data_IF_448191110959
#
_entry.id   IF_448191110959
#
_cell.length_a   1.000
_cell.length_b   1.000
_cell.length_c   1.000
_cell.angle_alpha   90.00
_cell.angle_beta   90.00
_cell.angle_gamma   90.00
#
_symmetry.space_group_name_H-M   'P 1'
#
loop_
_entity.id
_entity.type
_entity.pdbx_description
1 polymer ?
#
# COMPACT_ATOMS: atom_id res chain seq x y z
N UNK A 1 -0.55 -16.46 24.65
CA UNK A 1 -1.96 -15.92 23.86
C UNK A 1 -0.84 -15.51 22.41
N UNK A 2 -1.34 -15.73 21.56
CA UNK A 2 -1.15 -15.97 19.94
C UNK A 2 0.19 -14.93 19.34
N UNK A 3 -0.24 -13.71 19.85
CA UNK A 3 0.94 -12.78 19.67
C UNK A 3 2.10 -13.04 20.45
N UNK A 4 2.48 -13.52 21.35
CA UNK A 4 3.69 -13.72 21.73
C UNK A 4 4.02 -15.03 21.21
N UNK A 5 3.42 -16.29 20.37
CA UNK A 5 4.17 -17.09 19.46
C UNK A 5 4.62 -16.20 18.26
N UNK A 6 3.64 -15.32 18.07
CA UNK A 6 3.86 -14.71 17.21
C UNK A 6 5.19 -13.96 17.32
N UNK A 7 5.34 -13.26 17.40
CA UNK A 7 6.04 -12.25 17.59
C UNK A 7 8.08 -13.23 17.69
N UNK A 8 7.93 -14.09 19.28
CA UNK A 8 8.91 -15.01 19.03
C UNK A 8 9.12 -16.01 18.14
N UNK A 9 8.23 -16.33 16.50
CA UNK A 9 8.44 -16.95 15.79
C UNK A 9 8.96 -16.26 14.71
N UNK A 10 8.52 -14.40 14.49
CA UNK A 10 9.37 -13.90 13.86
C UNK A 10 10.85 -12.81 14.01
N UNK A 11 10.70 -13.47 15.37
CA UNK A 11 12.20 -12.54 16.23
C UNK A 11 13.41 -14.07 15.41
N UNK A 12 12.76 -15.22 15.34
CA UNK A 12 13.66 -16.01 15.20
C UNK A 12 13.95 -17.05 13.82
N UNK A 13 13.19 -16.13 13.06
CA UNK A 13 13.46 -16.47 11.98
C UNK A 13 13.53 -15.53 10.68
N UNK A 14 13.13 -15.72 9.39
CA UNK A 14 14.40 -14.94 8.08
C UNK A 14 13.44 -14.10 7.68
N UNK A 15 12.60 -13.83 8.24
CA UNK A 15 11.37 -12.42 8.24
C UNK A 15 11.75 -11.07 9.34
N UNK A 16 12.91 -10.99 9.30
CA UNK A 16 13.74 -9.86 10.07
C UNK A 16 13.23 -8.55 9.83
N UNK A 17 13.54 -8.22 8.45
CA UNK A 17 12.87 -6.65 7.63
C UNK A 17 11.96 -6.40 7.44
N UNK A 18 10.89 -7.28 7.72
CA UNK A 18 9.51 -7.34 6.71
C UNK A 18 8.72 -5.46 7.43
N UNK A 19 9.44 -5.16 8.66
CA UNK A 19 8.71 -4.34 9.68
C UNK A 19 9.50 -3.15 10.42
N UNK A 20 10.13 -2.52 9.18
CA UNK A 20 10.66 -1.11 9.53
C UNK A 20 9.75 0.00 10.07
N UNK A 21 9.99 -0.16 11.49
CA UNK A 21 9.15 1.11 12.32
C UNK A 21 9.06 2.12 11.62
N UNK A 22 8.63 2.77 10.50
CA UNK A 22 8.70 4.13 10.25
C UNK A 22 7.37 4.77 11.29
N UNK A 23 8.26 5.01 12.11
CA UNK A 23 7.23 6.28 13.54
C UNK A 23 7.06 7.46 13.27
N UNK A 24 6.84 7.57 11.64
CA UNK A 24 6.07 8.74 11.16
C UNK A 24 4.74 8.08 10.45
N UNK A 25 3.53 7.98 10.82
CA UNK A 25 2.21 8.10 9.96
C UNK A 25 1.69 9.77 9.75
N UNK A 26 2.73 10.81 8.98
CA UNK A 26 2.17 11.46 8.78
C UNK A 26 1.74 11.68 7.39
N UNK A 27 1.51 10.81 6.92
CA UNK A 27 0.71 10.63 5.68
C UNK A 27 0.21 9.21 5.50
N UNK A 28 -0.82 8.69 5.71
CA UNK A 28 -1.76 7.93 5.72
C UNK A 28 -1.81 7.47 3.75
N UNK A 29 -1.65 6.37 3.58
CA UNK A 29 -1.90 5.59 2.12
C UNK A 29 -3.25 4.73 1.98
N UNK A 30 -4.43 4.77 1.80
CA UNK A 30 -5.31 3.84 1.50
C UNK A 30 -6.10 3.42 0.03
N UNK A 31 -5.74 2.35 0.03
CA UNK A 31 -6.49 1.99 -1.91
C UNK A 31 -7.71 1.18 -1.38
N UNK A 32 -8.37 1.96 -2.28
CA UNK A 32 -10.43 1.35 -2.36
C UNK A 32 -10.52 1.42 -3.52
N UNK A 33 -11.32 0.35 -3.80
CA UNK A 33 -11.79 -0.24 -5.48
C UNK A 33 -13.34 -0.35 -5.20
N UNK A 34 -13.91 0.15 -5.99
CA UNK A 34 -15.58 0.77 -6.37
C UNK A 34 -16.08 -0.95 -5.39
N UNK A 35 -17.38 -0.97 -4.97
CA UNK A 35 -17.83 -1.78 -4.11
C UNK A 35 -17.64 -3.18 -4.54
N UNK A 36 -18.22 -3.24 -5.90
CA UNK A 36 -18.47 -4.92 -6.77
C UNK A 36 -17.48 -5.69 -7.17
N UNK A 37 -15.92 -5.14 -7.30
CA UNK A 37 -14.55 -5.34 -7.75
C UNK A 37 -14.66 -4.74 -9.65
N UNK A 38 -13.18 -5.54 -9.06
CA UNK A 38 -13.25 -5.61 -11.24
C UNK A 38 -13.94 -6.46 -12.07
N UNK A 39 -14.70 -6.28 -12.79
CA UNK A 39 -15.52 -7.22 -13.95
C UNK A 39 -14.95 -7.44 -14.91
N UNK A 40 -14.32 -8.79 -15.47
CA UNK A 40 -13.99 -8.98 -16.71
C UNK A 40 -14.65 -8.44 -17.77
N UNK A 41 -13.72 -7.58 -19.01
CA UNK A 41 -14.51 -6.81 -19.98
C UNK A 41 -15.33 -5.43 -19.66
N UNK A 42 -14.95 -5.26 -18.55
CA UNK A 42 -15.06 -3.79 -18.14
C UNK A 42 -14.32 -3.17 -17.18
N UNK A 43 -14.33 -1.95 -17.01
CA UNK A 43 -13.25 -1.08 -16.68
C UNK A 43 -13.29 -1.40 -15.22
N UNK A 44 -12.08 -0.79 -14.56
CA UNK A 44 -12.18 -1.03 -13.55
C UNK A 44 -11.10 -0.07 -12.49
N UNK A 45 -12.07 0.65 -11.77
CA UNK A 45 -11.90 2.22 -11.18
C UNK A 45 -11.08 1.75 -9.75
N UNK A 46 -9.76 2.27 -9.68
CA UNK A 46 -9.05 2.14 -7.87
C UNK A 46 -8.66 3.23 -7.92
N UNK A 47 -9.00 3.71 -6.36
CA UNK A 47 -8.63 4.83 -5.70
C UNK A 47 -7.40 4.85 -4.67
N UNK A 48 -6.61 5.70 -4.79
CA UNK A 48 -5.31 5.42 -3.88
C UNK A 48 -6.10 7.00 -3.38
N UNK A 49 -5.84 7.02 -2.10
CA UNK A 49 -6.18 8.27 -0.88
C UNK A 49 -4.78 8.78 -0.29
N UNK A 50 -4.84 9.93 -0.40
CA UNK A 50 -3.32 10.05 0.30
C UNK A 50 -4.17 10.94 1.40
N UNK A 51 -3.28 11.55 2.95
CA UNK A 51 -3.97 11.84 4.04
C UNK A 51 -2.73 12.73 4.55
N UNK A 52 -2.08 13.83 4.92
CA UNK A 52 -1.15 14.70 5.55
C UNK A 52 -1.46 14.69 6.82
N UNK A 53 -1.43 14.40 7.59
CA UNK A 53 -1.70 14.24 9.43
C UNK A 53 -0.92 14.98 9.70
N UNK A 54 0.10 15.76 9.37
CA UNK A 54 1.14 16.52 9.77
C UNK A 54 1.13 18.18 9.10
N UNK A 55 1.44 19.36 10.45
CA UNK A 55 1.34 20.32 10.30
C UNK A 55 2.51 20.92 8.88
N UNK A 56 2.86 20.42 8.49
CA UNK A 56 4.15 20.78 7.72
C UNK A 56 3.61 19.85 6.21
N UNK A 57 3.69 20.86 4.78
CA UNK A 57 3.62 20.20 3.74
C UNK A 57 4.48 18.86 3.57
N UNK A 58 4.28 17.91 2.66
CA UNK A 58 4.84 16.76 2.27
C UNK A 58 5.07 16.57 0.88
N UNK A 59 6.29 16.56 0.43
CA UNK A 59 6.42 16.31 -1.38
C UNK A 59 6.41 14.78 -0.94
N UNK A 60 5.89 14.10 -1.95
CA UNK A 60 6.28 12.48 -2.30
C UNK A 60 6.37 11.97 -3.72
N UNK A 61 6.46 11.01 -4.27
CA UNK A 61 6.66 10.35 -4.91
C UNK A 61 6.11 8.88 -5.04
N UNK A 62 4.52 9.38 -5.68
CA UNK A 62 3.96 7.71 -5.44
C UNK A 62 4.17 7.00 -6.77
N UNK A 63 4.74 5.85 -6.52
CA UNK A 63 5.01 4.95 -6.76
C UNK A 63 3.85 3.42 -7.11
N UNK A 64 2.77 3.41 -8.11
CA UNK A 64 1.68 2.67 -8.06
C UNK A 64 2.09 1.50 -9.48
N UNK A 65 1.44 0.54 -8.95
CA UNK A 65 1.66 -0.70 -9.60
C UNK A 65 0.23 -1.74 -9.65
N UNK A 66 -0.11 -2.18 -10.62
CA UNK A 66 -1.27 -3.11 -10.80
C UNK A 66 -1.10 -4.20 -11.66
N UNK A 67 -0.99 -5.73 -11.18
CA UNK A 67 -0.72 -6.55 -11.54
C UNK A 67 -1.77 -7.23 -12.00
N UNK A 68 -1.89 -8.44 -12.82
CA UNK A 68 -2.52 -9.88 -12.64
C UNK A 68 -2.26 -11.00 -12.05
N UNK A 69 -2.60 -11.58 -10.92
CA UNK A 69 -2.03 -12.37 -10.47
C UNK A 69 -2.69 -13.76 -10.06
N UNK A 70 -2.09 -14.87 -10.06
CA UNK A 70 -2.95 -15.88 -10.17
C UNK A 70 -3.36 -15.99 -8.67
N UNK A 71 -4.61 -16.93 -8.12
CA UNK A 71 -4.74 -17.02 -7.05
C UNK A 71 -3.80 -17.90 -5.75
N UNK A 72 -2.62 -18.28 -6.18
CA UNK A 72 -1.31 -18.43 -5.75
C UNK A 72 -0.64 -17.34 -5.40
N UNK A 73 -0.91 -16.07 -5.59
CA UNK A 73 -0.04 -15.12 -5.33
C UNK A 73 1.10 -14.92 -6.24
N UNK A 74 1.13 -15.67 -7.27
CA UNK A 74 2.15 -15.62 -8.17
C UNK A 74 1.46 -14.59 -9.52
N UNK A 75 2.15 -13.58 -9.69
CA UNK A 75 2.21 -12.70 -10.62
C UNK A 75 2.45 -12.76 -12.18
N UNK A 76 1.21 -12.72 -12.63
CA UNK A 76 1.13 -13.46 -14.15
C UNK A 76 1.45 -12.07 -14.98
N UNK A 77 1.33 -11.13 -14.94
CA UNK A 77 1.52 -9.84 -16.08
C UNK A 77 1.11 -8.74 -15.11
N UNK A 78 2.38 -7.29 -15.42
CA UNK A 78 2.02 -6.20 -15.05
C UNK A 78 0.75 -5.48 -15.83
N UNK A 79 0.03 -4.91 -15.77
CA UNK A 79 -1.06 -4.27 -16.26
C UNK A 79 -0.74 -2.85 -15.99
N UNK A 80 -0.50 -2.19 -15.38
CA UNK A 80 -0.30 -0.79 -15.11
C UNK A 80 0.73 -0.36 -13.83
N UNK A 81 2.04 0.61 -14.76
CA UNK A 81 2.57 1.46 -13.66
C UNK A 81 2.52 2.78 -13.52
N UNK A 82 2.74 3.28 -13.01
CA UNK A 82 3.01 4.85 -12.61
C UNK A 82 3.56 5.07 -11.66
N UNK A 83 4.31 6.76 -12.06
CA UNK A 83 4.88 7.52 -10.96
C UNK A 83 4.36 8.95 -11.14
N UNK A 84 3.47 9.35 -9.93
CA UNK A 84 3.54 10.99 -9.60
C UNK A 84 3.48 11.63 -8.82
N UNK A 85 4.56 12.56 -8.95
CA UNK A 85 4.71 13.87 -7.97
C UNK A 85 3.94 14.56 -7.41
N UNK A 86 3.43 14.12 -6.03
CA UNK A 86 2.52 14.89 -4.82
C UNK A 86 2.95 15.55 -3.95
N UNK A 87 1.97 16.97 -4.01
CA UNK A 87 2.72 17.54 -2.88
C UNK A 87 1.27 17.89 -1.93
N UNK A 88 1.60 16.95 -0.93
CA UNK A 88 0.07 17.17 0.32
C UNK A 88 0.50 18.79 1.14
N UNK A 89 -0.27 19.91 1.14
CA UNK A 89 -0.38 20.49 2.25
C UNK A 89 -0.78 19.84 3.42
N UNK A 90 -0.52 20.73 5.11
CA UNK A 90 -0.77 20.46 6.11
C UNK A 90 -2.11 20.13 6.21
N UNK A 91 -2.14 19.12 6.91
CA UNK A 91 -3.50 18.49 7.25
C UNK A 91 -4.59 18.48 6.02
N UNK A 92 -4.11 17.90 4.71
CA UNK A 92 -4.43 17.70 3.73
C UNK A 92 -5.23 16.39 3.69
#
# INVERSE_FOLDING_TARGET
>A
GARAAVETACCNGFKQSVYPLSNNDDVIIEVNMKSDGPCVGQDAMLSIILKNKCRFSRSLTLYSQVAAIYYTGAQKALVKKDQTLIELKSYE
#
